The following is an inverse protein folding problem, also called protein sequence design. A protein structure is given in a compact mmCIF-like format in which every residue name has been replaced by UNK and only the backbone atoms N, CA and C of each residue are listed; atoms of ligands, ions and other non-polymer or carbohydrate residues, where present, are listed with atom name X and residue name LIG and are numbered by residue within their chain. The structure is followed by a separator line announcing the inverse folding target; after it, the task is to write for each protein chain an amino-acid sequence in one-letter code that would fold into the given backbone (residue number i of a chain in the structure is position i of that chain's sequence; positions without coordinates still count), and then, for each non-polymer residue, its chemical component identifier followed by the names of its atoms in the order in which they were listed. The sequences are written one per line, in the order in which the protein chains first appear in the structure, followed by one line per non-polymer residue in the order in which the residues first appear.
data_IF_482757527617
#
_entry.id   IF_482757527617
#
_cell.length_a   1.000
_cell.length_b   1.000
_cell.length_c   1.000
_cell.angle_alpha   90.00
_cell.angle_beta   90.00
_cell.angle_gamma   90.00
#
_symmetry.space_group_name_H-M   'P 1'
#
loop_
_entity.id
_entity.type
_entity.pdbx_description
1 polymer ?
#
# COMPACT_ATOMS: atom_id res chain seq x y z
N UNK A 1 95.37 80.61 -21.98
CA UNK A 1 94.03 81.19 -23.34
C UNK A 1 93.84 79.58 -23.77
N UNK A 2 91.86 79.47 -23.98
CA UNK A 2 91.50 78.68 -23.43
C UNK A 2 91.37 77.11 -24.61
N UNK A 3 91.19 76.42 -23.81
CA UNK A 3 91.13 74.94 -24.64
C UNK A 3 89.78 74.42 -23.67
N UNK A 4 88.38 74.54 -23.29
CA UNK A 4 87.66 73.75 -22.75
C UNK A 4 86.48 74.24 -23.68
N UNK A 5 86.54 74.58 -24.56
CA UNK A 5 85.03 74.93 -25.71
C UNK A 5 84.54 73.58 -26.34
N UNK A 6 84.31 72.22 -26.03
CA UNK A 6 84.17 71.09 -27.17
C UNK A 6 83.64 70.07 -26.25
N UNK A 7 83.57 69.68 -25.51
CA UNK A 7 83.30 68.98 -24.47
C UNK A 7 82.25 68.71 -24.05
N UNK A 8 81.87 70.07 -23.28
CA UNK A 8 80.35 70.46 -23.22
C UNK A 8 78.98 70.32 -24.06
N UNK A 9 79.15 70.72 -25.11
CA UNK A 9 78.47 70.51 -26.52
C UNK A 9 78.23 69.27 -26.91
N UNK A 10 78.68 68.57 -27.08
CA UNK A 10 78.59 66.80 -27.22
C UNK A 10 78.12 66.19 -26.20
N UNK A 11 77.95 66.65 -25.18
CA UNK A 11 77.38 65.50 -24.13
C UNK A 11 75.71 66.37 -23.85
N UNK A 12 75.75 67.58 -24.05
CA UNK A 12 74.37 68.42 -24.21
C UNK A 12 73.29 67.81 -24.89
N UNK A 13 73.86 67.57 -25.87
CA UNK A 13 73.23 66.90 -27.08
C UNK A 13 72.33 65.61 -27.31
N UNK A 14 73.74 64.73 -25.99
CA UNK A 14 73.13 63.19 -26.21
C UNK A 14 72.68 63.08 -24.95
N UNK A 15 72.30 64.34 -24.07
CA UNK A 15 71.21 64.46 -22.46
C UNK A 15 70.01 64.28 -23.63
N UNK A 16 69.12 65.37 -24.06
CA UNK A 16 68.27 65.59 -24.55
C UNK A 16 67.46 64.35 -25.44
N UNK A 17 68.34 63.73 -26.33
CA UNK A 17 67.67 62.66 -27.12
C UNK A 17 67.61 61.49 -26.12
N UNK A 18 68.13 61.31 -25.66
CA UNK A 18 68.39 59.83 -24.48
C UNK A 18 67.27 59.96 -23.48
N UNK A 19 66.89 61.54 -22.82
CA UNK A 19 65.47 61.07 -21.73
C UNK A 19 64.44 60.16 -22.59
N UNK A 20 63.77 61.28 -24.23
CA UNK A 20 63.19 60.58 -25.02
C UNK A 20 62.40 59.21 -25.04
N UNK A 21 63.97 58.78 -25.42
CA UNK A 21 63.90 57.40 -26.10
C UNK A 21 63.73 56.85 -24.37
N UNK A 22 64.03 56.75 -23.25
CA UNK A 22 64.07 56.68 -21.56
C UNK A 22 62.61 56.57 -21.76
N UNK A 23 61.93 57.50 -22.07
CA UNK A 23 60.38 57.69 -21.38
C UNK A 23 59.17 57.19 -22.49
N UNK A 24 59.63 56.43 -23.62
CA UNK A 24 58.80 55.76 -24.42
C UNK A 24 59.24 53.72 -23.94
N UNK A 25 60.48 53.67 -23.36
CA UNK A 25 60.46 52.49 -22.82
C UNK A 25 59.94 52.46 -21.35
N UNK A 26 59.90 53.42 -20.66
CA UNK A 26 59.17 53.53 -19.26
C UNK A 26 57.68 53.18 -19.88
N UNK A 27 57.24 53.98 -20.30
CA UNK A 27 55.71 53.92 -20.42
C UNK A 27 55.55 52.40 -21.21
N UNK A 28 56.04 51.69 -22.18
CA UNK A 28 56.07 50.67 -22.72
C UNK A 28 55.84 49.23 -21.54
N UNK A 29 57.02 49.75 -21.08
CA UNK A 29 57.29 48.55 -19.40
C UNK A 29 56.26 48.89 -18.33
N UNK A 30 55.51 50.23 -18.39
CA UNK A 30 54.40 50.33 -17.54
C UNK A 30 53.34 49.68 -17.85
N UNK A 31 52.71 49.57 -19.38
CA UNK A 31 51.79 49.15 -19.56
C UNK A 31 51.77 47.41 -19.34
N UNK A 32 53.29 46.99 -19.73
CA UNK A 32 53.29 45.46 -19.88
C UNK A 32 52.85 45.07 -18.22
N UNK A 33 53.99 45.87 -17.15
CA UNK A 33 53.52 45.38 -15.90
C UNK A 33 52.18 45.57 -15.74
N UNK A 34 51.47 46.62 -15.96
CA UNK A 34 49.88 46.95 -15.65
C UNK A 34 49.08 45.49 -16.40
N UNK A 35 49.24 45.58 -17.45
CA UNK A 35 48.81 43.90 -18.44
C UNK A 35 49.44 42.18 -17.50
N UNK A 36 50.29 41.97 -17.28
CA UNK A 36 50.99 41.17 -16.35
C UNK A 36 50.07 41.11 -15.05
N UNK A 37 49.89 42.27 -14.32
CA UNK A 37 49.70 42.48 -12.67
C UNK A 37 47.71 42.17 -13.40
N UNK A 38 47.31 42.27 -13.90
CA UNK A 38 45.45 42.32 -14.77
C UNK A 38 45.53 40.23 -15.10
N UNK A 39 46.76 40.34 -15.89
CA UNK A 39 46.30 38.44 -16.27
C UNK A 39 46.73 37.68 -15.00
N UNK A 40 47.87 38.37 -13.74
CA UNK A 40 47.62 37.42 -12.47
C UNK A 40 46.45 37.67 -12.10
N UNK A 41 45.58 39.05 -11.44
CA UNK A 41 44.58 39.03 -10.73
C UNK A 41 43.55 38.12 -11.53
N UNK A 42 43.06 38.12 -13.06
CA UNK A 42 42.25 37.41 -13.55
C UNK A 42 42.51 35.93 -13.23
N UNK A 43 43.72 35.39 -13.51
CA UNK A 43 44.23 34.00 -13.53
C UNK A 43 43.66 33.34 -12.05
N UNK A 44 44.29 34.47 -10.81
CA UNK A 44 43.98 34.12 -9.46
C UNK A 44 42.36 34.56 -9.02
N UNK A 45 41.57 35.02 -9.82
CA UNK A 45 39.94 34.77 -9.98
C UNK A 45 39.88 33.92 -10.90
N UNK A 46 39.95 33.40 -11.51
CA UNK A 46 39.22 32.18 -12.23
C UNK A 46 39.76 31.27 -11.07
N UNK A 47 40.91 30.92 -10.12
CA UNK A 47 41.42 29.34 -9.79
C UNK A 47 40.05 29.74 -8.73
N UNK A 48 40.28 30.91 -8.31
CA UNK A 48 39.03 31.30 -6.66
C UNK A 48 37.58 30.79 -7.25
N UNK A 49 37.18 30.88 -8.41
CA UNK A 49 36.08 30.88 -8.94
C UNK A 49 35.49 29.06 -8.88
N UNK A 50 37.21 28.54 -9.95
CA UNK A 50 36.94 27.12 -9.73
C UNK A 50 36.99 26.11 -8.47
N UNK A 51 37.67 26.57 -7.33
CA UNK A 51 37.80 26.48 -6.12
C UNK A 51 36.22 26.41 -5.31
N UNK A 52 36.22 27.65 -5.88
CA UNK A 52 34.65 27.58 -4.84
C UNK A 52 33.55 26.84 -5.73
N UNK A 53 33.32 26.72 -6.69
CA UNK A 53 32.51 26.19 -7.60
C UNK A 53 32.49 24.41 -7.53
N UNK A 54 33.87 23.89 -7.10
CA UNK A 54 33.96 22.55 -6.38
C UNK A 54 33.46 22.30 -5.53
N UNK A 55 33.91 23.26 -4.55
CA UNK A 55 33.30 23.89 -3.13
C UNK A 55 31.94 23.21 -3.10
N UNK A 56 31.33 24.33 -4.06
CA UNK A 56 29.79 24.33 -4.10
C UNK A 56 29.29 23.26 -4.05
N UNK A 57 29.88 22.24 -5.42
CA UNK A 57 29.36 20.93 -6.32
C UNK A 57 29.39 19.87 -4.89
N UNK A 58 30.55 19.53 -3.75
CA UNK A 58 30.66 19.20 -2.75
C UNK A 58 29.47 18.84 -1.55
N UNK A 59 29.25 20.11 -1.79
CA UNK A 59 28.32 20.51 -0.45
C UNK A 59 27.06 20.16 -0.87
N UNK A 60 26.57 20.97 -2.48
CA UNK A 60 25.04 20.10 -2.87
C UNK A 60 24.86 18.62 -3.04
N UNK A 61 26.17 17.92 -3.18
CA UNK A 61 26.30 16.33 -3.57
C UNK A 61 25.91 15.68 -2.18
N UNK A 62 27.10 16.39 -1.14
CA UNK A 62 26.23 16.24 0.54
C UNK A 62 24.83 15.90 0.67
N UNK A 63 24.53 17.53 0.81
CA UNK A 63 22.82 17.74 0.76
C UNK A 63 21.90 16.91 0.06
N UNK A 64 22.49 16.21 -1.26
CA UNK A 64 21.62 15.45 -1.76
C UNK A 64 21.14 13.98 -0.96
N UNK A 65 22.55 14.25 -0.81
CA UNK A 65 22.90 11.97 -0.01
C UNK A 65 22.03 12.58 1.63
N UNK A 66 21.64 13.49 2.38
CA UNK A 66 20.94 13.55 3.21
C UNK A 66 19.64 14.14 3.01
N UNK A 67 19.28 14.58 1.91
CA UNK A 67 17.72 14.67 1.44
C UNK A 67 16.57 13.37 2.20
N UNK A 68 17.02 12.61 1.96
CA UNK A 68 16.32 11.05 2.64
C UNK A 68 15.40 11.44 4.01
N UNK A 69 16.56 11.92 4.81
CA UNK A 69 16.68 12.15 6.49
C UNK A 69 15.36 12.82 6.74
N UNK A 70 14.95 13.95 5.70
CA UNK A 70 13.33 14.39 6.28
C UNK A 70 12.21 13.88 5.95
N UNK A 71 12.47 12.45 5.65
CA UNK A 71 11.49 11.92 4.72
C UNK A 71 11.26 10.89 6.05
N UNK A 72 9.69 10.94 6.88
CA UNK A 72 9.42 9.93 7.64
C UNK A 72 9.51 8.48 6.68
N UNK A 73 9.10 8.15 5.60
CA UNK A 73 8.95 7.13 4.84
C UNK A 73 10.58 6.47 4.70
N UNK A 74 11.27 7.15 4.36
CA UNK A 74 12.76 6.67 4.60
C UNK A 74 13.06 5.89 5.45
N UNK A 75 13.25 6.55 7.06
CA UNK A 75 13.25 5.77 8.36
C UNK A 75 12.69 4.59 8.60
N UNK A 76 10.91 4.53 7.77
CA UNK A 76 10.61 2.89 7.79
C UNK A 76 11.39 2.25 7.02
N UNK A 77 12.03 1.91 6.07
CA UNK A 77 12.29 1.36 4.93
C UNK A 77 14.12 1.19 5.43
N UNK A 78 14.83 2.26 5.92
CA UNK A 78 16.25 2.52 6.19
C UNK A 78 16.56 1.14 6.71
N UNK A 79 17.98 0.60 5.64
CA UNK A 79 18.82 -0.73 6.84
C UNK A 79 19.59 0.25 7.31
N UNK A 80 20.17 -0.25 8.75
CA UNK A 80 21.20 0.13 9.42
C UNK A 80 22.46 1.13 8.33
N UNK A 81 22.93 0.44 7.65
CA UNK A 81 23.89 0.56 6.78
C UNK A 81 23.81 2.27 5.94
N UNK A 82 22.57 1.91 5.57
CA UNK A 82 21.96 3.62 4.78
C UNK A 82 21.58 4.56 5.97
N UNK A 83 21.62 4.50 6.80
CA UNK A 83 21.33 5.27 7.99
C UNK A 83 22.90 5.67 8.37
N UNK A 84 24.08 4.19 8.57
CA UNK A 84 25.49 4.86 8.64
C UNK A 84 26.05 6.00 7.81
N UNK A 85 26.07 5.70 6.53
CA UNK A 85 26.06 6.44 5.28
C UNK A 85 25.67 7.75 5.56
N UNK A 86 24.71 8.16 5.78
CA UNK A 86 24.12 9.41 5.81
C UNK A 86 24.21 10.17 7.39
N UNK A 87 24.65 9.30 8.42
CA UNK A 87 25.38 9.69 9.48
C UNK A 87 26.81 10.43 9.47
N UNK A 88 27.68 9.49 8.54
CA UNK A 88 29.08 9.85 8.12
C UNK A 88 28.90 11.24 7.47
N UNK A 89 27.97 11.14 6.90
CA UNK A 89 27.99 12.52 5.60
C UNK A 89 27.43 13.54 6.34
N UNK A 90 26.64 13.93 7.36
CA UNK A 90 25.66 14.72 8.39
C UNK A 90 27.15 14.88 9.16
N UNK A 91 28.03 14.11 9.83
CA UNK A 91 29.29 14.28 10.45
C UNK A 91 30.31 15.30 10.20
N UNK A 92 30.92 14.87 8.45
CA UNK A 92 31.50 15.62 8.12
C UNK A 92 31.07 16.66 7.59
N UNK A 93 30.36 17.49 7.24
CA UNK A 93 29.76 18.26 6.67
C UNK A 93 29.02 19.70 7.98
N UNK A 94 28.57 19.05 9.35
CA UNK A 94 27.36 19.53 10.19
C UNK A 94 28.95 20.99 10.14
N UNK A 95 30.02 21.51 10.53
CA UNK A 95 30.42 22.88 10.79
C UNK A 95 30.48 23.64 9.47
N UNK A 96 29.97 22.82 8.35
CA UNK A 96 30.19 24.23 7.11
C UNK A 96 28.87 24.23 6.48
N UNK A 97 28.15 23.16 6.93
CA UNK A 97 26.80 23.73 6.21
C UNK A 97 25.42 23.22 7.09
N UNK A 98 24.56 24.49 7.46
CA UNK A 98 23.55 24.07 8.05
C UNK A 98 23.00 22.98 7.93
N UNK A 99 22.33 22.67 6.73
CA UNK A 99 21.01 21.39 6.38
C UNK A 99 22.22 20.33 6.95
N UNK A 100 23.31 20.30 6.73
CA UNK A 100 24.23 18.92 7.49
C UNK A 100 24.20 18.69 9.11
N UNK A 101 23.52 20.01 9.96
CA UNK A 101 24.22 19.84 11.40
C UNK A 101 22.43 19.38 11.07
N UNK A 102 21.48 20.25 11.39
CA UNK A 102 20.07 19.70 11.46
C UNK A 102 19.69 18.20 10.73
N UNK A 103 20.41 17.71 9.99
CA UNK A 103 20.30 16.29 9.56
C UNK A 103 21.13 15.60 10.56
N UNK A 104 22.48 15.71 11.20
CA UNK A 104 23.05 14.84 12.18
C UNK A 104 22.28 15.18 13.29
N UNK A 105 21.55 16.24 13.82
CA UNK A 105 20.88 16.39 15.13
C UNK A 105 19.25 15.60 14.72
N UNK A 106 18.50 15.40 13.95
CA UNK A 106 17.98 14.80 13.25
C UNK A 106 18.54 13.21 13.70
N UNK A 107 19.15 12.73 12.81
CA UNK A 107 19.42 11.29 12.63
C UNK A 107 19.66 11.02 14.46
N UNK A 108 20.47 11.19 14.98
CA UNK A 108 20.46 10.86 16.78
C UNK A 108 19.35 10.89 17.27
N UNK A 109 18.23 11.92 17.15
CA UNK A 109 17.05 11.64 17.66
C UNK A 109 16.57 10.50 17.30
N UNK A 110 16.42 9.86 15.28
CA UNK A 110 15.57 9.16 15.28
C UNK A 110 16.41 7.64 15.85
N UNK A 111 17.81 7.35 15.75
CA UNK A 111 18.64 6.45 15.67
C UNK A 111 18.23 6.44 17.38
N UNK A 112 18.47 7.57 18.34
CA UNK A 112 17.97 7.28 20.04
C UNK A 112 16.31 6.50 19.99
N UNK A 113 15.43 7.15 19.49
CA UNK A 113 14.15 6.96 19.68
C UNK A 113 13.57 5.16 19.25
N UNK A 114 14.16 5.05 17.61
CA UNK A 114 13.88 3.85 16.95
C UNK A 114 14.64 2.31 17.44
N UNK A 115 16.22 3.16 18.00
CA UNK A 115 17.00 1.35 18.32
C UNK A 115 17.34 1.80 19.88
N UNK A 116 17.53 2.83 20.64
CA UNK A 116 17.96 3.19 21.96
C UNK A 116 19.55 3.27 21.92
N UNK A 117 20.26 3.99 20.96
CA UNK A 117 21.63 3.87 20.73
C UNK A 117 22.01 5.66 20.43
N UNK A 118 22.72 5.72 21.28
CA UNK A 118 23.21 7.21 21.38
C UNK A 118 24.47 7.43 20.77
N UNK A 119 24.48 8.09 19.33
CA UNK A 119 25.02 8.25 18.05
C UNK A 119 26.33 8.98 18.49
N UNK A 120 26.18 9.74 19.32
CA UNK A 120 27.32 10.69 19.74
C UNK A 120 28.13 10.08 21.31
N UNK A 121 27.78 9.04 21.91
CA UNK A 121 27.86 8.42 22.98
C UNK A 121 27.94 7.07 23.01
N UNK A 122 29.27 6.64 21.60
CA UNK A 122 28.51 5.08 21.45
C UNK A 122 30.12 4.17 22.62
N UNK A 123 30.52 5.23 23.69
CA UNK A 123 31.09 4.57 24.86
C UNK A 123 29.99 3.79 25.60
N UNK A 124 29.04 3.19 25.35
CA UNK A 124 28.18 2.24 25.80
C UNK A 124 28.54 0.63 25.00
N UNK A 125 29.80 0.13 25.66
CA UNK A 125 29.87 -1.25 24.43
C UNK A 125 29.53 -1.22 23.11
N UNK A 126 30.65 -1.18 22.38
CA UNK A 126 30.51 -1.94 20.49
C UNK A 126 29.44 -2.61 20.79
N UNK A 127 29.39 -4.11 21.46
CA UNK A 127 28.35 -5.33 21.63
C UNK A 127 26.93 -4.90 21.82
N UNK A 128 26.84 -3.93 22.67
CA UNK A 128 25.27 -3.23 22.78
C UNK A 128 24.83 -2.89 21.62
N UNK A 129 25.46 -1.74 21.16
CA UNK A 129 25.45 -1.11 19.54
C UNK A 129 25.10 -2.40 18.86
N UNK A 130 25.92 -3.40 18.40
CA UNK A 130 25.69 -4.47 17.78
C UNK A 130 24.62 -5.66 17.79
N UNK A 131 24.55 -5.68 19.32
CA UNK A 131 23.25 -6.43 19.55
C UNK A 131 22.26 -5.60 19.49
N UNK A 132 22.02 -4.41 19.42
CA UNK A 132 20.28 -3.67 19.14
C UNK A 132 20.68 -3.52 17.61
N UNK A 133 21.11 -3.17 16.99
CA UNK A 133 21.35 -3.86 15.76
C UNK A 133 21.05 -4.64 14.84
N UNK A 134 21.77 -5.61 15.53
CA UNK A 134 20.91 -7.44 15.31
C UNK A 134 19.64 -7.42 15.76
N UNK A 135 19.07 -7.04 16.92
CA UNK A 135 18.00 -7.36 17.17
C UNK A 135 16.58 -6.70 16.58
N UNK A 136 17.18 -5.52 15.85
CA UNK A 136 15.97 -4.34 15.01
C UNK A 136 16.07 -5.04 13.73
N UNK A 137 17.17 -5.77 13.41
CA UNK A 137 17.43 -6.65 11.92
C UNK A 137 16.28 -7.77 12.04
N UNK A 138 16.43 -8.69 13.36
CA UNK A 138 15.39 -9.70 13.53
C UNK A 138 14.53 -9.33 13.94
N UNK A 139 13.11 -8.54 14.37
CA UNK A 139 12.41 -7.86 14.44
C UNK A 139 11.44 -7.24 13.07
N UNK A 140 12.22 -6.83 11.83
CA UNK A 140 11.97 -6.82 10.94
C UNK A 140 11.66 -7.66 10.13
N UNK A 141 13.12 -8.67 10.09
CA UNK A 141 12.56 -9.83 9.30
C UNK A 141 11.56 -10.96 9.92
N UNK A 142 11.17 -10.36 11.03
CA UNK A 142 9.69 -11.30 11.53
C UNK A 142 8.67 -10.68 10.97
N UNK A 143 8.19 -9.00 11.70
CA UNK A 143 7.74 -8.35 10.92
C UNK A 143 7.14 -8.70 9.24
N UNK A 144 8.40 -8.45 8.33
CA UNK A 144 8.33 -8.95 7.47
C UNK A 144 7.64 -10.67 6.74
N UNK A 145 7.70 -11.73 7.27
CA UNK A 145 7.36 -13.06 7.46
C UNK A 145 5.84 -12.59 7.82
N UNK A 146 5.61 -11.83 9.01
CA UNK A 146 4.00 -11.98 9.57
C UNK A 146 3.12 -11.39 8.61
N UNK A 147 3.82 -10.30 7.48
CA UNK A 147 2.99 -9.81 6.80
C UNK A 147 2.44 -10.38 5.43
N UNK A 148 4.20 -11.30 4.95
CA UNK A 148 3.73 -12.06 4.04
C UNK A 148 3.11 -13.28 4.47
N UNK A 149 2.90 -13.55 5.82
CA UNK A 149 1.70 -14.76 6.15
C UNK A 149 0.52 -14.36 5.89
N UNK A 150 0.13 -12.75 6.39
CA UNK A 150 -1.20 -12.32 6.19
C UNK A 150 -1.37 -12.18 4.91
N UNK A 151 -0.91 -11.71 4.09
CA UNK A 151 -1.25 -12.04 2.68
C UNK A 151 -1.29 -13.47 1.88
N UNK A 152 -0.29 -14.42 2.50
CA UNK A 152 -0.91 -15.60 1.89
C UNK A 152 -2.66 -16.09 2.51
N UNK A 153 -2.66 -16.12 3.59
CA UNK A 153 -3.80 -15.86 4.21
C UNK A 153 -5.13 -15.10 3.45
N UNK A 154 -4.95 -14.00 3.07
CA UNK A 154 -5.83 -13.15 2.89
C UNK A 154 -6.40 -13.98 1.29
N UNK A 155 -4.87 -14.22 0.86
CA UNK A 155 -5.11 -15.13 -0.74
C UNK A 155 -5.99 -16.12 -0.61
N UNK A 156 -5.55 -16.94 0.69
CA UNK A 156 -6.71 -18.42 0.39
C UNK A 156 -8.02 -17.43 1.16
N UNK A 157 -8.41 -16.87 1.95
CA UNK A 157 -9.41 -16.56 2.35
C UNK A 157 -10.48 -15.63 0.74
N UNK A 158 -9.75 -15.30 0.06
CA UNK A 158 -10.29 -14.57 -1.40
C UNK A 158 -11.01 -15.94 -2.29
N UNK A 159 -9.73 -16.87 -1.98
CA UNK A 159 -10.60 -17.83 -2.57
C UNK A 159 -11.66 -18.82 -2.45
N UNK A 160 -11.36 -19.25 -0.95
CA UNK A 160 -12.86 -19.77 -0.15
C UNK A 160 -13.96 -18.60 -0.19
N UNK A 161 -13.51 -17.74 -0.71
CA UNK A 161 -15.28 -16.93 -0.38
C UNK A 161 -15.73 -16.78 -2.09
N UNK A 162 -14.72 -16.31 -3.30
CA UNK A 162 -14.70 -16.65 -4.30
C UNK A 162 -15.79 -18.52 -4.40
N UNK A 163 -15.14 -19.20 -4.17
CA UNK A 163 -15.70 -20.60 -4.29
C UNK A 163 -16.84 -21.22 -3.78
N UNK A 164 -17.35 -20.60 -2.65
CA UNK A 164 -18.59 -20.17 -1.48
C UNK A 164 -19.40 -19.28 -2.66
N UNK A 165 -19.06 -18.42 -3.05
CA UNK A 165 -19.88 -17.59 -4.38
C UNK A 165 -20.29 -17.83 -5.83
N UNK A 166 -19.33 -18.46 -6.03
CA UNK A 166 -20.04 -19.89 -7.45
C UNK A 166 -20.87 -20.69 -6.91
N UNK A 167 -20.81 -21.22 -5.62
CA UNK A 167 -21.47 -22.98 -5.53
C UNK A 167 -22.92 -21.90 -5.33
N UNK A 168 -23.10 -20.38 -4.68
CA UNK A 168 -24.33 -19.89 -3.79
C UNK A 168 -24.83 -19.52 -5.25
N UNK A 169 -24.48 -19.04 -6.52
CA UNK A 169 -24.83 -18.76 -7.26
C UNK A 169 -25.50 -19.46 -8.19
N UNK A 170 -24.59 -20.98 -8.55
CA UNK A 170 -25.13 -22.20 -9.06
C UNK A 170 -26.56 -22.66 -8.25
N UNK A 171 -26.37 -22.83 -6.76
CA UNK A 171 -27.84 -23.20 -6.14
C UNK A 171 -28.50 -21.71 -6.47
N UNK A 172 -28.79 -21.02 -6.84
CA UNK A 172 -29.71 -19.68 -7.23
C UNK A 172 -30.66 -19.75 -8.52
N UNK A 173 -29.02 -20.42 -8.99
CA UNK A 173 -29.48 -20.50 -10.60
C UNK A 173 -30.33 -22.04 -10.95
N UNK A 174 -30.13 -22.63 -10.18
CA UNK A 174 -30.80 -24.35 -9.74
C UNK A 174 -32.49 -24.20 -9.56
N UNK A 175 -32.30 -23.48 -8.22
CA UNK A 175 -33.47 -22.69 -7.97
C UNK A 175 -34.60 -22.29 -8.96
N UNK A 176 -33.80 -21.09 -9.53
CA UNK A 176 -34.36 -20.25 -10.77
C UNK A 176 -35.33 -20.85 -11.67
N UNK A 177 -34.26 -22.21 -12.17
CA UNK A 177 -34.42 -23.34 -13.07
C UNK A 177 -35.89 -23.91 -12.90
N UNK A 178 -35.73 -24.60 -11.59
CA UNK A 178 -37.01 -25.60 -10.73
C UNK A 178 -38.57 -24.65 -10.67
N UNK A 179 -38.07 -23.58 -10.15
CA UNK A 179 -39.14 -22.61 -10.21
C UNK A 179 -39.90 -22.02 -11.58
N UNK A 180 -38.83 -22.01 -12.53
CA UNK A 180 -39.80 -21.67 -14.10
C UNK A 180 -40.40 -22.62 -14.61
N UNK A 181 -39.44 -24.40 -14.28
CA UNK A 181 -40.11 -25.17 -14.83
C UNK A 181 -41.59 -25.14 -14.13
N UNK A 182 -41.56 -25.23 -12.52
CA UNK A 182 -42.59 -25.32 -12.16
C UNK A 182 -43.69 -24.97 -12.55
N UNK A 183 -43.82 -23.46 -12.72
CA UNK A 183 -44.77 -22.34 -13.42
C UNK A 183 -44.97 -22.56 -14.89
N UNK A 184 -43.94 -23.07 -15.26
CA UNK A 184 -44.14 -24.22 -16.83
C UNK A 184 -45.67 -24.75 -16.85
N UNK A 185 -44.79 -25.85 -15.83
CA UNK A 185 -46.00 -27.04 -15.51
C UNK A 185 -47.31 -26.95 -15.36
N UNK A 186 -47.59 -25.32 -14.38
CA UNK A 186 -49.29 -25.38 -13.66
C UNK A 186 -49.98 -24.72 -14.73
N UNK A 187 -49.78 -24.61 -16.06
CA UNK A 187 -50.81 -24.80 -17.14
C UNK A 187 -51.14 -25.59 -17.74
N UNK A 188 -50.14 -26.73 -17.61
CA UNK A 188 -50.17 -28.22 -18.08
C UNK A 188 -50.74 -28.91 -16.93
N UNK A 189 -50.67 -28.78 -15.82
CA UNK A 189 -51.49 -29.48 -14.93
C UNK A 189 -52.72 -28.97 -15.02
N UNK A 190 -53.41 -28.12 -15.64
CA UNK A 190 -54.99 -28.04 -15.79
C UNK A 190 -55.09 -27.80 -16.96
N UNK A 191 -54.55 -28.47 -18.10
CA UNK A 191 -54.99 -28.55 -19.18
C UNK A 191 -56.47 -29.12 -19.78
N UNK A 192 -56.96 -28.57 -20.92
CA UNK A 192 -58.12 -28.80 -21.21
C UNK A 192 -58.05 -30.32 -21.32
N UNK A 193 -56.98 -30.64 -22.57
CA UNK A 193 -56.85 -31.82 -22.82
C UNK A 193 -56.58 -32.85 -22.16
N UNK A 194 -55.66 -32.92 -20.70
CA UNK A 194 -55.92 -33.52 -19.55
C UNK A 194 -57.24 -34.33 -19.08
N UNK A 195 -58.11 -33.28 -19.05
CA UNK A 195 -59.38 -33.43 -18.34
C UNK A 195 -60.24 -34.15 -19.70
N UNK A 196 -60.00 -34.03 -20.97
CA UNK A 196 -60.59 -34.64 -21.95
C UNK A 196 -60.33 -35.99 -22.42
N UNK A 197 -59.09 -36.17 -22.32
CA UNK A 197 -58.32 -37.89 -22.07
C UNK A 197 -58.76 -38.48 -20.38
N UNK A 198 -58.65 -38.00 -19.75
CA UNK A 198 -59.81 -38.03 -18.75
C UNK A 198 -61.02 -38.46 -18.88
N UNK A 199 -61.77 -38.07 -19.41
CA UNK A 199 -63.28 -37.89 -19.43
C UNK A 199 -63.27 -39.09 -20.79
N UNK A 200 -62.25 -39.49 -21.97
CA UNK A 200 -62.40 -40.37 -22.46
C UNK A 200 -62.27 -41.62 -22.35
N UNK A 201 -61.40 -41.59 -21.07
CA UNK A 201 -61.28 -43.02 -20.04
C UNK A 201 -61.87 -43.32 -19.81
N UNK A 202 -63.28 -43.13 -19.12
CA UNK A 202 -64.62 -43.37 -18.60
C UNK A 202 -65.14 -44.09 -19.69
N UNK A 203 -65.65 -43.05 -20.71
CA UNK A 203 -66.73 -43.67 -21.95
C UNK A 203 -66.49 -45.38 -21.92
N UNK A 204 -68.13 -45.41 -22.03
CA UNK A 204 -68.29 -47.23 -21.85
C UNK A 204 -68.13 -47.68 -20.33
N UNK A 205 -67.56 -46.96 -19.73
CA UNK A 205 -67.78 -47.87 -18.22
C UNK A 205 -68.81 -46.76 -17.16
N UNK A 206 -69.24 -45.68 -17.48
CA UNK A 206 -70.13 -45.03 -16.64
C UNK A 206 -71.01 -44.37 -17.76
N UNK A 207 -72.79 -43.93 -17.20
CA UNK A 207 -73.31 -43.23 -17.56
C UNK A 207 -72.89 -41.18 -18.14
N UNK A 208 -73.23 -40.61 -19.19
CA UNK A 208 -72.57 -39.52 -19.71
C UNK A 208 -73.02 -38.58 -18.49
N UNK A 209 -74.10 -38.87 -17.68
CA UNK A 209 -74.05 -37.95 -16.38
C UNK A 209 -73.23 -38.05 -15.33
N UNK A 210 -72.99 -39.16 -15.29
CA UNK A 210 -72.22 -39.69 -14.21
C UNK A 210 -70.70 -39.24 -14.23
N UNK A 211 -70.41 -39.21 -15.57
CA UNK A 211 -69.31 -38.51 -16.23
C UNK A 211 -68.58 -37.22 -16.16
N UNK A 212 -69.90 -36.48 -16.68
CA UNK A 212 -70.04 -34.74 -16.37
C UNK A 212 -69.69 -34.69 -14.76
N UNK A 213 -70.63 -35.26 -13.76
CA UNK A 213 -70.39 -34.77 -12.71
C UNK A 213 -69.16 -35.16 -11.68
N UNK A 214 -68.60 -36.13 -12.31
CA UNK A 214 -67.03 -36.48 -12.22
C UNK A 214 -66.21 -35.25 -12.83
N UNK A 215 -66.52 -35.01 -13.69
CA UNK A 215 -65.18 -34.26 -14.39
C UNK A 215 -65.29 -32.74 -13.40
N UNK A 216 -66.66 -32.28 -13.60
CA UNK A 216 -66.88 -31.11 -12.40
C UNK A 216 -66.11 -30.71 -10.86
N UNK A 217 -66.56 -32.42 -10.40
CA UNK A 217 -65.20 -32.66 -9.14
C UNK A 217 -64.66 -32.76 -9.74
N UNK A 218 -63.45 -32.88 -10.58
CA UNK A 218 -62.10 -33.28 -10.68
C UNK A 218 -61.29 -31.45 -10.95
N UNK A 219 -62.41 -30.48 -11.78
CA UNK A 219 -62.26 -29.50 -11.82
C UNK A 219 -62.07 -29.08 -10.12
N UNK A 220 -63.17 -28.92 -9.73
CA UNK A 220 -63.12 -28.13 -7.90
C UNK A 220 -61.74 -28.79 -7.09
N UNK A 221 -61.34 -30.02 -7.61
CA UNK A 221 -60.20 -30.27 -6.41
C UNK A 221 -59.02 -30.38 -7.40
N UNK A 222 -58.67 -29.56 -8.60
CA UNK A 222 -57.61 -29.38 -9.42
C UNK A 222 -57.05 -28.25 -8.65
N UNK A 223 -56.35 -28.85 -7.92
CA UNK A 223 -55.16 -27.85 -7.22
C UNK A 223 -53.78 -28.39 -7.33
N UNK A 224 -53.14 -26.90 -8.16
CA UNK A 224 -51.91 -27.63 -8.28
C UNK A 224 -50.57 -27.89 -7.03
N UNK A 225 -49.70 -28.90 -7.30
CA UNK A 225 -48.75 -28.92 -6.57
C UNK A 225 -48.00 -27.55 -6.00
N UNK A 226 -48.04 -26.58 -6.02
CA UNK A 226 -47.69 -25.08 -6.02
C UNK A 226 -48.72 -24.59 -5.05
N UNK A 227 -50.00 -24.79 -5.35
CA UNK A 227 -50.80 -24.20 -4.40
C UNK A 227 -51.12 -25.21 -2.89
N UNK A 228 -51.02 -26.72 -3.26
CA UNK A 228 -50.68 -27.70 -2.02
C UNK A 228 -49.83 -27.31 -0.83
N UNK A 229 -48.48 -26.53 -1.58
CA UNK A 229 -47.32 -26.41 -0.50
C UNK A 229 -48.12 -24.84 -0.21
N UNK A 230 -48.57 -23.92 -0.59
CA UNK A 230 -48.62 -22.62 -0.21
C UNK A 230 -49.87 -22.82 0.68
N UNK A 231 -50.78 -23.89 0.68
CA UNK A 231 -51.88 -23.66 1.61
C UNK A 231 -51.35 -24.06 3.15
N UNK A 232 -51.04 -23.07 4.63
CA UNK A 232 -50.49 -23.58 5.27
C UNK A 232 -51.80 -24.75 6.00
N UNK A 233 -50.91 -25.71 6.43
CA UNK A 233 -51.35 -27.09 7.04
C UNK A 233 -52.35 -26.46 8.20
N UNK A 234 -53.87 -26.23 8.07
CA UNK A 234 -54.44 -25.79 9.32
C UNK A 234 -54.51 -26.71 10.38
N UNK A 235 -54.01 -26.15 11.50
CA UNK A 235 -53.82 -26.59 13.02
C UNK A 235 -54.92 -27.86 13.31
N UNK A 236 -55.11 -29.07 13.18
CA UNK A 236 -56.25 -29.84 13.83
C UNK A 236 -56.91 -29.40 15.09
N UNK A 237 -57.71 -28.85 15.52
CA UNK A 237 -58.47 -28.49 16.89
C UNK A 237 -58.77 -29.78 17.46
N UNK A 238 -57.71 -30.09 18.28
CA UNK A 238 -57.60 -31.79 19.18
C UNK A 238 -59.44 -31.13 20.03
N UNK A 239 -60.27 -31.47 19.73
CA UNK A 239 -61.70 -31.87 20.48
C UNK A 239 -61.45 -32.22 21.96
N UNK A 240 -61.81 -31.37 22.91
CA UNK A 240 -61.76 -31.18 24.34
C UNK A 240 -62.91 -32.15 24.67
N UNK A 241 -62.49 -33.42 25.40
CA UNK A 241 -63.56 -34.19 26.21
C UNK A 241 -63.55 -33.72 27.59
N UNK A 242 -64.59 -33.08 27.85
CA UNK A 242 -65.53 -33.32 29.24
C UNK A 242 -65.96 -34.60 29.27
N UNK A 243 -65.31 -35.00 30.73
CA UNK A 243 -66.41 -36.08 31.48
C UNK A 243 -65.86 -36.62 32.55
N UNK A 244 -66.36 -35.89 33.82
CA UNK A 244 -65.76 -36.32 35.04
C UNK A 244 -67.36 -37.34 35.35
N UNK A 245 -66.75 -38.36 36.33
CA UNK A 245 -67.85 -39.17 36.88
C UNK A 245 -67.25 -40.76 37.29
N UNK A 246 -66.23 -41.02 38.15
CA UNK A 246 -67.22 -42.37 39.30
C UNK A 246 -67.10 -43.86 39.21
N UNK A 247 -66.16 -44.05 39.46
CA UNK A 247 -66.09 -45.91 39.45
C UNK A 247 -65.48 -46.31 40.65
N UNK A 248 -65.84 -47.13 41.67
CA UNK A 248 -65.09 -47.39 42.64
C UNK A 248 -64.70 -48.71 43.03
N UNK A 249 -63.53 -48.90 43.41
CA UNK A 249 -63.10 -50.61 44.36
C UNK A 249 -63.07 -51.74 43.19
N UNK A 250 -61.75 -52.14 43.47
CA UNK A 250 -61.72 -53.37 44.07
C UNK A 250 -60.10 -53.94 43.73
N UNK A 251 -59.98 -54.28 45.22
CA UNK A 251 -59.07 -55.18 45.65
C UNK A 251 -58.94 -56.93 45.05
N UNK A 252 -57.90 -57.08 44.37
CA UNK A 252 -57.26 -58.82 44.86
C UNK A 252 -55.85 -58.60 44.85
N UNK A 253 -55.57 -59.61 45.77
CA UNK A 253 -54.47 -59.71 46.65
C UNK A 253 -53.95 -60.48 46.31
N UNK A 254 -52.64 -60.87 46.74
CA UNK A 254 -51.48 -62.44 46.57
C UNK A 254 -50.74 -62.38 45.63
N UNK A 255 -49.29 -62.23 45.66
CA UNK A 255 -48.56 -63.08 46.26
C UNK A 255 -47.92 -64.13 45.31
N UNK A 256 -46.79 -63.93 44.94
CA UNK A 256 -45.22 -64.48 46.18
C UNK A 256 -44.04 -64.56 45.24
N UNK A 257 -42.70 -64.60 46.03
CA UNK A 257 -41.59 -65.53 45.92
C UNK A 257 -40.43 -64.47 44.66
N UNK A 258 -38.93 -63.94 45.33
CA UNK A 258 -38.73 -64.72 46.06
C UNK A 258 -37.36 -63.25 46.37
#
# INVERSE_FOLDING_TARGET
MSETDGVDEAVEGLSRTGIAVAARLGEQLARMREQSLREQQASDEQRARELQARYDAQREAARAQLAPTTDNRWWDQARPQDIERVHETATAWKQFDPTAQEAAERIRREVQDRYGVDVDNPGADDRAVSEALAQAERDRAEADRQRSAGERDGAEAATILEAAGREDRDRASKVETENRAASDAEPLYDSEERRQSFAASLDGVADGETIRARILADRDQATPPSAAVAAEPSRVKKAAKRGAGTGRQQKVHSERSR
#
